data_IF_059733021102
#
_entry.id   IF_059733021102
#
_cell.length_a   1.000
_cell.length_b   1.000
_cell.length_c   1.000
_cell.angle_alpha   90.00
_cell.angle_beta   90.00
_cell.angle_gamma   90.00
#
_symmetry.space_group_name_H-M   'P 1'
#
loop_
_entity.id
_entity.type
_entity.pdbx_description
1 polymer ?
#
# COMPACT_ATOMS: atom_id res chain seq x y z
N UNK A 1 -26.45 4.00 34.05
CA UNK A 1 -25.23 5.24 33.46
C UNK A 1 -24.36 4.53 33.51
N UNK A 2 -23.68 4.08 31.76
CA UNK A 2 -22.78 3.00 31.46
C UNK A 2 -21.57 4.06 31.97
N UNK A 3 -20.48 3.23 32.34
CA UNK A 3 -19.21 3.25 32.33
C UNK A 3 -18.63 3.13 31.02
N UNK A 4 -17.86 4.46 30.70
CA UNK A 4 -17.15 4.20 29.38
C UNK A 4 -15.84 4.40 29.82
N UNK A 5 -15.25 3.10 30.09
CA UNK A 5 -14.00 2.89 30.14
C UNK A 5 -12.75 3.63 29.24
N UNK A 6 -12.38 4.63 29.52
CA UNK A 6 -11.47 5.22 28.41
C UNK A 6 -10.36 4.36 28.25
N UNK A 7 -9.83 4.32 27.01
CA UNK A 7 -8.76 3.64 27.11
C UNK A 7 -7.61 4.05 27.66
N UNK A 8 -6.28 3.22 27.97
CA UNK A 8 -5.37 3.79 28.14
C UNK A 8 -4.63 4.50 27.02
N UNK A 9 -4.12 5.84 27.29
CA UNK A 9 -3.14 6.97 26.14
C UNK A 9 -1.97 5.81 26.68
N UNK A 10 -1.45 5.96 24.91
CA UNK A 10 -0.36 5.02 24.62
C UNK A 10 1.00 5.95 25.39
N UNK A 11 1.62 5.33 26.24
CA UNK A 11 3.03 5.40 26.88
C UNK A 11 4.24 5.16 26.15
N UNK A 12 4.06 4.75 24.98
CA UNK A 12 5.32 4.56 24.32
C UNK A 12 6.29 5.61 24.29
N UNK A 13 7.84 5.49 25.03
CA UNK A 13 9.17 6.23 24.89
C UNK A 13 8.91 7.29 23.53
N UNK A 14 9.83 8.01 23.71
CA UNK A 14 9.77 8.79 22.04
C UNK A 14 9.88 7.95 20.53
N UNK A 15 10.92 7.19 21.19
CA UNK A 15 11.64 6.51 20.54
C UNK A 15 10.30 5.28 18.94
N UNK A 16 9.30 5.37 20.01
CA UNK A 16 8.55 4.35 18.70
C UNK A 16 7.69 5.19 17.30
N UNK A 17 7.44 6.84 17.62
CA UNK A 17 6.99 7.32 16.14
C UNK A 17 7.84 7.09 15.26
N UNK A 18 7.48 6.89 14.25
CA UNK A 18 7.91 6.71 12.85
C UNK A 18 7.13 8.11 12.45
N UNK A 19 7.90 8.51 10.98
CA UNK A 19 7.18 9.50 10.01
C UNK A 19 7.27 8.89 8.58
N UNK A 20 6.33 9.44 7.73
CA UNK A 20 6.09 8.81 6.65
C UNK A 20 5.58 9.99 5.89
N UNK A 21 5.91 10.44 4.78
CA UNK A 21 5.20 11.38 3.85
C UNK A 21 4.54 10.57 2.35
N UNK A 22 3.63 11.88 1.62
CA UNK A 22 3.35 11.27 0.57
C UNK A 22 4.33 11.62 -0.14
N UNK A 23 4.05 10.82 -0.96
CA UNK A 23 5.20 10.71 -2.78
C UNK A 23 4.26 11.72 -3.29
N UNK A 24 4.32 13.13 -4.20
CA UNK A 24 4.19 13.45 -4.85
C UNK A 24 3.71 13.04 -6.47
N UNK A 25 3.70 12.15 -6.62
CA UNK A 25 3.50 10.83 -7.51
C UNK A 25 2.47 11.46 -8.63
N UNK A 26 2.06 12.55 -8.57
CA UNK A 26 0.88 13.01 -9.63
C UNK A 26 1.31 14.70 -9.54
N UNK A 27 0.95 15.22 -10.78
CA UNK A 27 0.81 16.86 -11.08
C UNK A 27 -0.19 17.43 -10.17
N UNK A 28 0.84 18.44 -9.34
CA UNK A 28 -0.23 19.61 -8.58
C UNK A 28 0.19 18.63 -7.26
N UNK A 29 0.93 17.67 -7.03
CA UNK A 29 1.31 16.87 -5.62
C UNK A 29 -0.19 16.36 -4.86
N UNK A 30 -0.12 16.97 -3.67
CA UNK A 30 -1.55 16.76 -3.20
C UNK A 30 -2.48 17.92 -2.81
N UNK A 31 -1.95 19.28 -3.69
CA UNK A 31 -2.65 20.27 -3.36
C UNK A 31 -3.68 20.93 -4.50
N UNK A 32 -5.18 20.69 -4.44
CA UNK A 32 -5.82 21.14 -5.50
C UNK A 32 -6.30 22.59 -5.49
N UNK A 33 -5.42 23.32 -6.16
CA UNK A 33 -5.33 24.85 -6.11
C UNK A 33 -4.74 25.00 -7.78
N UNK A 34 -5.07 26.27 -8.33
CA UNK A 34 -4.81 27.01 -9.35
C UNK A 34 -3.99 27.91 -9.36
N UNK A 35 -3.18 27.84 -7.71
CA UNK A 35 -1.92 28.45 -7.75
C UNK A 35 -0.69 27.43 -8.17
N UNK A 36 0.40 28.20 -9.05
CA UNK A 36 1.38 27.37 -9.65
C UNK A 36 2.09 26.23 -8.08
N UNK A 37 2.28 25.55 -8.23
CA UNK A 37 2.78 24.67 -7.28
C UNK A 37 4.17 24.54 -7.72
N UNK A 38 5.30 24.08 -6.71
CA UNK A 38 6.48 23.63 -6.53
C UNK A 38 7.05 22.16 -6.52
N UNK A 39 5.44 21.77 -6.84
CA UNK A 39 5.56 19.90 -6.95
C UNK A 39 5.76 19.58 -7.66
N UNK A 40 6.67 18.46 -8.41
CA UNK A 40 7.03 17.92 -9.82
C UNK A 40 6.39 16.43 -9.56
N UNK A 41 6.00 15.66 -10.41
CA UNK A 41 5.25 14.14 -10.38
C UNK A 41 6.83 13.63 -11.20
N UNK A 42 7.49 14.41 -11.85
CA UNK A 42 8.88 13.47 -12.61
C UNK A 42 9.86 12.75 -11.46
N UNK A 43 10.43 11.65 -12.11
CA UNK A 43 11.14 10.84 -10.92
C UNK A 43 11.86 11.58 -10.58
N UNK A 44 12.87 12.34 -11.15
CA UNK A 44 14.33 13.27 -11.01
C UNK A 44 14.08 14.17 -9.10
N UNK A 45 12.50 15.05 -9.07
CA UNK A 45 12.10 15.50 -8.24
C UNK A 45 11.60 14.47 -7.20
N UNK A 46 10.86 12.97 -7.61
CA UNK A 46 10.87 11.98 -6.47
C UNK A 46 12.12 11.62 -5.57
N UNK A 47 12.89 11.68 -6.32
CA UNK A 47 14.58 10.82 -5.90
C UNK A 47 14.62 11.61 -5.10
N UNK A 48 14.97 12.85 -5.50
CA UNK A 48 15.65 14.02 -4.48
C UNK A 48 14.83 14.22 -3.41
N UNK A 49 12.97 14.25 -3.51
CA UNK A 49 12.72 14.28 -2.19
C UNK A 49 12.70 12.84 -1.30
N UNK A 50 13.09 11.49 -1.82
CA UNK A 50 13.01 10.44 -1.14
C UNK A 50 14.23 10.33 -0.47
N UNK A 51 15.31 10.78 -1.18
CA UNK A 51 16.91 11.18 -0.71
C UNK A 51 16.90 12.23 1.07
N UNK A 52 16.18 13.09 0.45
CA UNK A 52 16.06 14.05 1.03
C UNK A 52 15.44 13.38 2.32
N UNK A 53 14.23 13.32 2.40
CA UNK A 53 13.42 12.23 3.52
C UNK A 53 14.07 11.32 4.47
N UNK A 54 14.84 10.17 3.51
CA UNK A 54 15.62 9.56 4.05
C UNK A 54 16.59 10.22 5.16
N UNK A 55 17.29 11.12 4.66
CA UNK A 55 18.25 12.16 5.36
C UNK A 55 17.76 12.62 6.27
N UNK A 56 16.93 13.25 6.67
CA UNK A 56 16.12 13.74 7.68
C UNK A 56 15.28 13.36 8.90
N UNK A 57 15.29 11.81 8.46
CA UNK A 57 14.48 10.62 9.59
C UNK A 57 13.14 10.00 9.49
N UNK A 58 12.82 10.32 8.14
CA UNK A 58 11.54 9.51 7.34
C UNK A 58 11.70 8.12 7.11
N UNK A 59 10.88 7.42 7.96
CA UNK A 59 11.27 6.42 7.75
C UNK A 59 10.25 5.46 6.17
N UNK A 60 9.33 6.37 6.16
CA UNK A 60 8.05 5.64 4.78
C UNK A 60 8.50 6.95 3.92
N UNK A 61 7.66 6.40 2.90
CA UNK A 61 7.03 7.38 1.64
C UNK A 61 6.06 6.26 1.20
N UNK A 62 4.98 6.88 1.09
CA UNK A 62 4.12 6.71 0.72
C UNK A 62 3.67 6.76 -1.07
N UNK A 63 3.60 5.99 -2.18
CA UNK A 63 3.23 6.55 -3.33
C UNK A 63 1.43 6.20 -3.45
N UNK A 64 0.68 7.54 -3.51
CA UNK A 64 -0.72 7.42 -3.63
C UNK A 64 -1.00 6.19 -4.94
N UNK A 65 -2.06 5.45 -5.16
CA UNK A 65 -2.79 4.65 -6.53
C UNK A 65 -3.53 5.44 -6.94
N UNK A 66 -4.15 5.83 -8.05
CA UNK A 66 -4.71 6.30 -9.15
C UNK A 66 -4.66 6.01 -10.63
N UNK A 67 -5.62 5.74 -11.36
CA UNK A 67 -5.68 5.44 -12.52
C UNK A 67 -6.44 5.75 -13.44
N UNK A 68 -7.57 7.18 -12.84
CA UNK A 68 -8.13 7.72 -13.85
C UNK A 68 -7.31 9.62 -13.08
N UNK A 69 -7.51 10.20 -13.76
CA UNK A 69 -7.55 11.75 -13.49
C UNK A 69 -8.11 12.29 -12.61
N UNK A 70 -8.63 13.26 -11.91
CA UNK A 70 -9.38 13.91 -11.36
C UNK A 70 -8.95 15.33 -11.05
N UNK A 71 -9.45 16.27 -10.82
CA UNK A 71 -9.37 17.70 -9.87
C UNK A 71 -7.91 18.15 -10.50
N UNK A 72 -7.68 18.39 -11.41
CA UNK A 72 -6.59 19.27 -12.25
C UNK A 72 -5.27 18.44 -12.00
N UNK A 73 -5.14 17.38 -11.42
CA UNK A 73 -3.97 16.41 -11.61
C UNK A 73 -4.42 15.12 -12.61
N UNK A 74 -3.14 15.82 -13.65
CA UNK A 74 -3.48 15.04 -15.33
C UNK A 74 -2.57 13.68 -15.67
N UNK A 75 -1.35 14.34 -14.92
CA UNK A 75 0.08 12.93 -14.66
C UNK A 75 -0.34 12.54 -13.66
N UNK A 76 -0.08 10.91 -13.94
CA UNK A 76 0.21 9.97 -12.30
C UNK A 76 0.95 9.33 -13.12
N UNK A 77 2.08 8.72 -11.76
CA UNK A 77 2.65 7.31 -12.18
C UNK A 77 2.15 6.88 -11.46
N UNK A 78 2.36 5.29 -11.42
CA UNK A 78 1.53 3.77 -11.41
C UNK A 78 2.61 3.68 -10.03
N UNK A 79 1.81 3.27 -8.75
CA UNK A 79 2.20 2.96 -7.35
C UNK A 79 3.39 2.17 -7.20
N UNK A 80 3.31 1.45 -7.75
CA UNK A 80 4.27 -0.24 -7.36
C UNK A 80 5.43 -0.08 -8.45
N UNK A 81 5.05 0.79 -9.44
CA UNK A 81 6.31 1.11 -10.44
C UNK A 81 7.57 2.20 -9.56
N UNK A 82 6.77 3.34 -9.03
CA UNK A 82 7.45 4.11 -8.84
C UNK A 82 7.88 4.25 -7.10
N UNK A 83 6.82 3.45 -6.40
CA UNK A 83 7.73 2.69 -5.12
C UNK A 83 8.99 2.02 -5.08
N UNK A 84 8.98 1.30 -5.40
CA UNK A 84 10.10 0.58 -6.66
C UNK A 84 11.08 1.20 -6.81
N UNK A 85 11.15 2.37 -7.84
CA UNK A 85 12.08 3.07 -8.35
C UNK A 85 12.57 4.18 -7.59
N UNK A 86 11.92 4.24 -6.55
CA UNK A 86 12.10 5.48 -5.28
C UNK A 86 13.10 4.40 -4.20
N UNK A 87 12.70 2.98 -4.00
CA UNK A 87 13.29 2.48 -2.93
C UNK A 87 15.01 2.23 -3.88
N UNK A 88 14.98 2.03 -4.99
CA UNK A 88 16.02 1.54 -5.05
C UNK A 88 17.09 2.69 -5.78
N UNK A 89 16.34 3.99 -5.34
CA UNK A 89 17.09 5.21 -5.22
C UNK A 89 17.67 5.71 -3.72
N UNK A 90 17.34 4.44 -2.87
CA UNK A 90 17.52 4.92 -1.55
C UNK A 90 18.35 4.12 -0.85
N UNK A 91 19.10 4.37 0.18
CA UNK A 91 19.35 3.62 1.20
C UNK A 91 18.61 2.41 2.44
N UNK A 92 17.94 3.35 3.26
CA UNK A 92 16.88 2.80 4.67
C UNK A 92 15.34 3.19 4.31
N UNK A 93 15.36 4.31 3.61
CA UNK A 93 13.91 4.77 3.46
C UNK A 93 13.26 3.47 2.69
N UNK A 94 12.02 2.74 3.60
CA UNK A 94 10.94 2.11 3.46
C UNK A 94 10.06 2.65 2.48
N UNK A 95 8.98 1.89 1.16
CA UNK A 95 8.71 2.32 0.72
C UNK A 95 6.89 1.57 0.49
N UNK A 96 6.08 2.14 0.68
CA UNK A 96 4.58 1.70 0.87
C UNK A 96 3.97 2.30 -0.78
N UNK A 97 3.81 1.02 -1.20
CA UNK A 97 2.95 1.23 -2.76
C UNK A 97 1.51 1.29 -1.96
N UNK A 98 0.54 1.95 -2.49
CA UNK A 98 -0.88 1.70 -2.51
C UNK A 98 -1.50 0.55 -3.16
N UNK A 99 -2.66 0.03 -3.36
CA UNK A 99 -2.82 -1.04 -3.98
C UNK A 99 -4.39 -0.95 -4.39
N UNK A 100 -4.92 -1.31 -5.14
CA UNK A 100 -6.71 -1.56 -5.76
C UNK A 100 -7.13 -2.95 -5.51
N UNK A 101 -7.46 -3.69 -4.73
CA UNK A 101 -8.03 -5.23 -5.14
C UNK A 101 -9.05 -4.84 -5.90
N UNK A 102 -9.15 -5.80 -6.71
CA UNK A 102 -9.75 -6.26 -8.33
C UNK A 102 -9.12 -5.52 -9.60
N UNK A 103 -8.37 -4.88 -9.32
CA UNK A 103 -7.39 -4.66 -9.96
C UNK A 103 -6.01 -5.11 -10.70
N UNK A 104 -5.47 -5.44 -9.22
CA UNK A 104 -4.36 -6.45 -9.49
C UNK A 104 -5.11 -8.18 -9.20
N UNK A 105 -4.42 -8.79 -9.78
CA UNK A 105 -4.42 -10.09 -9.45
C UNK A 105 -3.42 -10.41 -8.09
N UNK A 106 -4.24 -10.87 -6.73
CA UNK A 106 -3.06 -11.00 -5.30
C UNK A 106 -2.04 -11.81 -5.44
N UNK A 107 -2.23 -13.11 -6.65
CA UNK A 107 -0.54 -13.64 -6.82
C UNK A 107 0.45 -13.25 -7.66
N UNK A 108 0.16 -12.26 -8.40
CA UNK A 108 1.11 -11.36 -10.25
C UNK A 108 1.21 -10.23 -8.75
N UNK A 109 0.27 -9.51 -8.04
CA UNK A 109 0.74 -8.52 -7.26
C UNK A 109 1.92 -9.27 -5.87
N UNK A 110 1.80 -10.41 -5.03
CA UNK A 110 2.71 -10.83 -4.29
C UNK A 110 4.21 -11.08 -4.89
N UNK A 111 3.81 -11.65 -5.97
CA UNK A 111 5.27 -11.50 -7.01
C UNK A 111 6.17 -10.57 -6.92
N UNK A 112 5.49 -9.87 -7.50
CA UNK A 112 5.61 -8.54 -7.93
C UNK A 112 6.94 -7.70 -6.25
N UNK A 113 5.78 -7.87 -5.54
CA UNK A 113 6.31 -7.02 -3.65
C UNK A 113 6.82 -7.88 -3.95
N UNK A 114 7.63 -9.76 -3.42
CA UNK A 114 8.54 -9.95 -3.34
C UNK A 114 9.84 -9.97 -4.14
N UNK A 115 9.63 -9.72 -5.57
CA UNK A 115 10.72 -9.18 -5.58
C UNK A 115 11.14 -8.12 -5.50
N UNK A 116 10.47 -7.39 -5.32
CA UNK A 116 10.91 -5.75 -5.30
C UNK A 116 11.65 -5.62 -3.63
N UNK A 117 11.11 -6.65 -2.74
CA UNK A 117 11.28 -6.77 -1.58
C UNK A 117 13.02 -7.55 -1.46
N UNK A 118 13.48 -8.68 -2.49
CA UNK A 118 14.80 -9.12 -1.97
C UNK A 118 15.62 -7.76 -2.97
N UNK A 119 14.90 -7.21 -3.89
CA UNK A 119 15.89 -5.53 -4.17
C UNK A 119 16.33 -4.52 -3.31
N UNK A 120 15.18 -4.60 -2.86
CA UNK A 120 15.13 -3.29 -2.06
C UNK A 120 15.66 -4.08 -0.05
N UNK A 121 15.70 -5.03 -0.24
CA UNK A 121 16.65 -5.93 1.30
C UNK A 121 15.59 -5.64 2.22
N UNK A 122 13.88 -5.80 1.79
CA UNK A 122 13.19 -5.77 2.84
C UNK A 122 12.70 -4.48 3.89
N UNK A 123 12.40 -3.67 2.40
CA UNK A 123 12.24 -2.34 2.51
C UNK A 123 10.94 -1.72 1.14
N UNK A 124 10.24 -3.06 1.57
CA UNK A 124 8.61 -2.63 0.66
C UNK A 124 7.14 -2.99 1.62
N UNK A 125 6.86 -2.48 1.20
CA UNK A 125 5.36 -2.67 2.16
C UNK A 125 4.25 -2.52 0.89
N UNK A 126 2.71 -2.52 0.95
CA UNK A 126 1.90 -2.68 0.57
C UNK A 126 0.23 -1.47 1.43
N UNK A 127 -0.03 -0.76 1.21
CA UNK A 127 -1.06 -0.04 1.49
C UNK A 127 -2.57 -0.61 0.58
N UNK A 128 -3.49 -1.83 1.32
CA UNK A 128 -4.67 -2.19 0.64
C UNK A 128 -5.99 -1.10 0.42
N UNK A 129 -5.99 -0.53 -0.63
CA UNK A 129 -7.01 0.65 -0.52
C UNK A 129 -8.43 -0.05 -1.35
N UNK A 130 -9.61 -0.32 -0.47
CA UNK A 130 -10.77 -1.11 -1.39
C UNK A 130 -11.37 -0.54 -2.29
N UNK A 131 -10.57 0.79 -2.66
CA UNK A 131 -11.50 1.57 -3.95
C UNK A 131 -12.67 2.21 -3.38
N UNK A 132 -12.83 3.89 -3.89
CA UNK A 132 -13.97 4.70 -3.65
C UNK A 132 -14.33 5.57 -5.32
N UNK A 133 -13.24 5.31 -6.00
CA UNK A 133 -14.03 5.89 -7.78
C UNK A 133 -14.26 4.99 -8.68
N UNK A 134 -15.84 4.61 -8.87
CA UNK A 134 -16.51 3.45 -9.18
C UNK A 134 -15.50 3.57 -11.14
N UNK A 135 -15.34 4.96 -11.27
CA UNK A 135 -15.24 5.38 -12.56
C UNK A 135 -13.61 4.37 -12.87
N UNK A 136 -13.04 4.50 -12.09
CA UNK A 136 -11.16 3.72 -12.28
C UNK A 136 -11.64 2.21 -12.61
N UNK A 137 -12.73 1.49 -12.27
CA UNK A 137 -13.15 0.52 -12.25
C UNK A 137 -14.05 0.31 -13.77
N UNK A 138 -14.69 0.81 -14.00
CA UNK A 138 -15.82 0.60 -15.09
C UNK A 138 -15.41 1.11 -16.40
N UNK A 139 -14.17 1.95 -16.25
CA UNK A 139 -14.10 2.08 -17.71
C UNK A 139 -12.54 1.85 -18.31
N UNK A 140 -12.07 0.79 -16.88
CA UNK A 140 -10.62 -0.54 -17.08
C UNK A 140 -11.63 -1.64 -17.53
N UNK A 141 -13.09 -1.64 -17.54
CA UNK A 141 -14.12 -2.87 -17.87
C UNK A 141 -13.97 -3.92 -16.74
N UNK A 142 -13.43 -3.53 -15.16
CA UNK A 142 -13.73 -4.43 -14.56
C UNK A 142 -14.79 -3.87 -13.69
N UNK A 143 -15.42 -5.17 -12.71
CA UNK A 143 -16.48 -5.15 -12.33
C UNK A 143 -16.39 -4.01 -10.94
N UNK A 144 -17.14 -3.33 -10.53
CA UNK A 144 -17.90 -2.60 -9.32
C UNK A 144 -18.41 -3.01 -8.09
N UNK A 145 -17.80 -3.43 -7.20
CA UNK A 145 -19.00 -4.03 -6.27
C UNK A 145 -19.45 -2.70 -5.16
N UNK A 146 -20.77 -3.12 -4.40
CA UNK A 146 -21.05 -2.40 -3.06
C UNK A 146 -19.66 -2.18 -2.06
N UNK A 147 -20.44 -0.91 -1.00
CA UNK A 147 -19.32 -0.86 -0.20
C UNK A 147 -19.17 -1.85 0.77
N UNK A 148 -19.98 -3.01 1.37
CA UNK A 148 -19.48 -4.34 2.05
C UNK A 148 -19.06 -5.19 1.24
N UNK A 149 -18.76 -5.47 -0.01
CA UNK A 149 -18.32 -6.50 -1.10
C UNK A 149 -16.98 -5.74 -1.61
N UNK A 150 -16.77 -4.61 -1.10
CA UNK A 150 -15.11 -4.05 -1.45
C UNK A 150 -14.27 -4.25 -0.58
N UNK A 151 -15.27 -4.21 0.68
CA UNK A 151 -14.22 -5.04 2.28
C UNK A 151 -14.01 -6.34 1.89
N UNK A 152 -15.09 -7.00 1.66
CA UNK A 152 -14.64 -8.36 1.75
C UNK A 152 -13.81 -9.25 0.79
N UNK A 153 -13.99 -8.65 -0.60
CA UNK A 153 -12.93 -8.70 -1.50
C UNK A 153 -11.31 -8.44 -0.99
N UNK A 154 -11.61 -7.27 -0.28
CA UNK A 154 -10.04 -6.49 0.18
C UNK A 154 -9.23 -7.70 1.39
N UNK A 155 -10.73 -8.31 2.25
CA UNK A 155 -10.19 -9.10 3.39
C UNK A 155 -9.13 -10.51 2.54
N UNK A 156 -10.46 -10.91 1.17
CA UNK A 156 -9.89 -12.14 1.28
C UNK A 156 -8.20 -11.61 -0.04
N UNK A 157 -8.36 -10.55 -0.21
CA UNK A 157 -6.80 -9.78 -1.02
C UNK A 157 -5.87 -10.01 0.05
N UNK A 158 -5.92 -9.61 0.77
CA UNK A 158 -4.87 -9.26 2.22
C UNK A 158 -4.37 -10.84 2.69
N UNK A 159 -5.43 -11.64 2.91
CA UNK A 159 -5.07 -13.35 3.12
C UNK A 159 -4.55 -13.84 2.28
N UNK A 160 -4.82 -13.66 1.03
CA UNK A 160 -4.36 -14.62 -0.33
C UNK A 160 -2.70 -14.00 -0.45
N UNK A 161 -2.66 -12.45 -0.48
CA UNK A 161 -1.37 -12.19 -0.47
C UNK A 161 -0.22 -12.26 0.53
N UNK A 162 -0.85 -12.46 1.84
CA UNK A 162 -0.40 -12.63 3.08
C UNK A 162 0.04 -14.28 3.19
N UNK A 163 -0.58 -15.16 2.84
CA UNK A 163 -0.56 -16.95 2.74
C UNK A 163 0.37 -16.83 1.48
N UNK A 164 0.56 -16.02 0.67
CA UNK A 164 1.55 -15.97 -0.26
C UNK A 164 2.99 -15.72 -0.22
N UNK A 165 2.91 -14.81 0.75
CA UNK A 165 4.54 -14.73 1.37
C UNK A 165 5.04 -15.97 2.10
N UNK A 166 4.10 -16.14 3.10
CA UNK A 166 4.38 -16.44 4.19
C UNK A 166 4.16 -18.71 4.25
N UNK A 167 3.64 -19.10 3.53
CA UNK A 167 3.67 -20.70 3.68
C UNK A 167 4.38 -21.21 1.71
N UNK A 168 3.93 -22.35 2.12
CA UNK A 168 4.15 -23.19 0.12
C UNK A 168 2.90 -24.19 0.58
N UNK A 169 2.71 -24.42 -1.21
CA UNK A 169 1.76 -25.30 -1.30
C UNK A 169 -0.07 -24.44 -0.79
N UNK A 170 0.05 -23.15 -1.22
CA UNK A 170 -1.12 -22.43 -0.85
C UNK A 170 -2.37 -22.63 -1.64
N UNK A 171 -3.27 -22.98 -0.70
CA UNK A 171 -4.91 -23.04 -1.28
C UNK A 171 -5.75 -22.53 -1.01
N UNK A 172 -6.53 -21.05 -1.49
CA UNK A 172 -7.45 -20.70 -1.19
C UNK A 172 -8.42 -20.63 -2.08
N UNK A 173 -9.89 -21.12 -1.24
CA UNK A 173 -10.68 -21.19 -1.90
C UNK A 173 -12.14 -20.19 -1.44
N UNK A 174 -11.40 -18.65 -2.04
CA UNK A 174 -12.30 -17.77 -1.75
C UNK A 174 -13.19 -17.31 -2.35
N UNK A 175 -14.71 -16.78 -2.20
CA UNK A 175 -15.33 -15.80 -3.06
C UNK A 175 -14.80 -15.07 -4.40
N UNK A 176 -13.88 -14.34 -3.97
CA UNK A 176 -12.78 -13.57 -4.86
C UNK A 176 -12.06 -13.54 -5.71
N UNK A 177 -11.18 -14.93 -4.88
CA UNK A 177 -9.92 -15.19 -5.38
C UNK A 177 -9.59 -16.64 -4.54
N UNK A 178 -9.01 -17.09 -6.28
CA UNK A 178 -8.69 -18.50 -5.59
C UNK A 178 -7.47 -19.18 -5.85
N UNK A 179 -6.49 -19.35 -5.12
CA UNK A 179 -5.23 -20.02 -5.66
C UNK A 179 -5.16 -21.61 -5.27
N UNK A 180 -4.60 -23.03 -5.73
CA UNK A 180 -4.51 -23.61 -6.04
C UNK A 180 -3.02 -24.13 -5.94
N UNK A 181 -2.69 -25.00 -4.89
CA UNK A 181 -1.33 -25.71 -4.79
C UNK A 181 -0.47 -24.74 -5.48
N UNK A 182 -0.39 -23.38 -4.51
CA UNK A 182 0.86 -22.24 -5.38
C UNK A 182 1.84 -21.89 -4.35
N UNK A 183 2.89 -21.88 -4.89
CA UNK A 183 4.13 -21.30 -4.20
C UNK A 183 5.15 -20.46 -5.07
N UNK A 184 5.01 -19.30 -4.07
CA UNK A 184 5.93 -18.40 -4.64
C UNK A 184 7.55 -18.32 -3.84
N UNK A 185 8.24 -18.23 -5.38
CA UNK A 185 9.62 -18.09 -5.16
C UNK A 185 10.87 -17.17 -5.86
N UNK A 186 11.67 -16.17 -5.32
CA UNK A 186 11.57 -16.27 -3.75
C UNK A 186 10.59 -16.01 -3.14
N UNK A 187 10.38 -16.43 -1.83
CA UNK A 187 9.83 -15.62 -0.19
C UNK A 187 10.51 -14.25 -0.20
N UNK A 188 10.02 -13.98 1.16
CA UNK A 188 10.57 -12.55 1.86
C UNK A 188 12.35 -12.21 1.84
N UNK A 189 12.79 -11.06 1.69
CA UNK A 189 14.04 -11.13 1.87
C UNK A 189 14.05 -11.58 3.60
N UNK A 190 15.23 -11.66 4.01
CA UNK A 190 14.52 -12.23 5.62
C UNK A 190 15.58 -10.90 6.21
N UNK A 191 14.69 -10.49 7.17
CA UNK A 191 15.00 -9.55 8.24
C UNK A 191 14.32 -10.19 9.52
N UNK A 192 15.39 -9.88 10.37
CA UNK A 192 14.80 -9.97 11.88
C UNK A 192 13.68 -9.67 12.48
N UNK A 193 12.65 -10.39 13.23
CA UNK A 193 11.55 -9.68 13.44
C UNK A 193 10.39 -9.62 12.35
N UNK A 194 10.58 -9.66 11.06
CA UNK A 194 9.49 -9.52 9.98
C UNK A 194 9.41 -10.54 9.39
N UNK A 195 8.31 -10.97 9.51
CA UNK A 195 8.28 -12.97 9.17
C UNK A 195 7.79 -12.38 6.91
N UNK A 196 6.91 -10.97 6.70
CA UNK A 196 6.50 -10.89 5.15
C UNK A 196 7.02 -9.37 5.26
N UNK A 197 6.90 -8.71 3.98
CA UNK A 197 6.47 -7.16 3.77
C UNK A 197 5.11 -6.73 3.93
N UNK A 198 5.51 -5.30 4.74
CA UNK A 198 3.90 -5.10 5.85
C UNK A 198 2.73 -4.65 4.70
N UNK A 199 1.47 -4.95 4.96
CA UNK A 199 0.36 -4.77 4.94
C UNK A 199 -0.36 -3.65 5.76
N UNK A 200 -0.66 -2.55 4.95
CA UNK A 200 -1.02 -1.61 5.83
C UNK A 200 -2.75 -1.82 4.92
N UNK A 201 -3.48 -1.21 5.96
CA UNK A 201 -5.28 -0.57 5.44
C UNK A 201 -5.59 0.19 6.42
N UNK A 202 -6.25 1.58 4.90
CA UNK A 202 -6.76 2.37 6.19
C UNK A 202 -7.95 2.53 5.73
N UNK A 203 -9.04 3.30 6.58
CA UNK A 203 -10.15 3.74 6.09
C UNK A 203 -11.47 4.11 7.28
N UNK A 204 -12.27 5.36 7.29
CA UNK A 204 -13.18 5.56 8.69
C UNK A 204 -14.57 4.45 8.67
N UNK A 205 -14.79 3.83 7.63
CA UNK A 205 -16.04 2.88 8.06
C UNK A 205 -15.77 2.14 8.97
N UNK A 206 -16.88 1.29 10.21
CA UNK A 206 -16.74 0.54 11.10
C UNK A 206 -16.49 -0.83 9.94
N UNK A 207 -16.57 -1.16 8.63
CA UNK A 207 -15.97 -2.10 8.11
C UNK A 207 -14.65 -2.59 8.10
N UNK A 208 -13.89 -0.83 7.60
CA UNK A 208 -12.52 -0.56 7.05
C UNK A 208 -11.65 -1.37 8.59
N UNK A 209 -12.06 -0.13 9.83
CA UNK A 209 -11.51 -0.59 10.90
C UNK A 209 -11.46 -1.82 11.57
N UNK A 210 -12.80 -2.96 11.27
CA UNK A 210 -12.59 -4.00 11.77
C UNK A 210 -11.61 -4.99 10.65
N UNK A 211 -11.58 -4.37 9.24
CA UNK A 211 -10.45 -5.37 8.49
C UNK A 211 -8.96 -4.93 9.10
N UNK A 212 -8.65 -3.85 9.01
CA UNK A 212 -7.55 -3.72 9.50
C UNK A 212 -7.17 -4.27 10.94
N UNK A 213 -8.05 -4.25 11.66
CA UNK A 213 -7.91 -4.64 12.58
C UNK A 213 -7.72 -6.24 12.63
N UNK A 214 -8.03 -6.95 11.63
CA UNK A 214 -7.77 -8.49 11.66
C UNK A 214 -7.01 -8.57 10.68
N UNK A 215 -6.75 -8.13 9.67
CA UNK A 215 -5.77 -8.42 8.33
C UNK A 215 -4.72 -7.63 7.66
N UNK A 216 -4.21 -6.17 8.66
CA UNK A 216 -3.35 -5.53 8.39
C UNK A 216 -2.48 -5.66 9.47
N UNK A 217 -1.24 -5.21 9.21
CA UNK A 217 0.09 -5.21 10.69
C UNK A 217 -0.63 -3.57 11.15
#
# INVERSE_FOLDING_TARGET
>A
MANIHANPIYTGEPEDLKFAYWVPNVSGGLVVSNIEQRTDWGYDYNVKLAQTAEAVGYEYALSQVRYLSSYGAAQQHESTATSLALALATEKLKVIAAIHPGIWEPAVLAKFILTADQFTKGRTAINVVSGWFKDEYTRLGLPWLEHGERYRRSAEFMDVVRKLFTEENVEYPGNFYTVDDFTLRPGPYPVEGRPHPEIFQGGNSSAARINGGKHAD
#
